data_IF_081908309912
#
_entry.id   IF_081908309912
#
_cell.length_a   1.000
_cell.length_b   1.000
_cell.length_c   1.000
_cell.angle_alpha   90.00
_cell.angle_beta   90.00
_cell.angle_gamma   90.00
#
_symmetry.space_group_name_H-M   'P 1'
#
loop_
_entity.id
_entity.type
_entity.pdbx_description
1 polymer ?
#
# COMPACT_ATOMS: atom_id res chain seq x y z
N UNK A 1 -51.86 2.35 34.56
CA UNK A 1 -50.58 3.04 34.53
C UNK A 1 -49.41 1.64 34.63
N UNK A 2 -49.77 0.80 34.62
CA UNK A 2 -48.65 -0.76 34.37
C UNK A 2 -48.26 -0.78 33.25
N UNK A 3 -49.55 -0.63 31.90
CA UNK A 3 -49.34 -1.17 30.05
C UNK A 3 -48.56 0.36 29.69
N UNK A 4 -48.78 1.64 30.30
CA UNK A 4 -48.49 2.99 29.78
C UNK A 4 -46.39 2.90 30.20
N UNK A 5 -45.97 2.33 31.37
CA UNK A 5 -44.79 1.95 31.83
C UNK A 5 -43.95 0.94 30.62
N UNK A 6 -44.80 -0.25 30.50
CA UNK A 6 -43.86 -0.97 29.41
C UNK A 6 -44.21 -0.59 28.11
N UNK A 7 -45.07 0.43 27.68
CA UNK A 7 -44.79 1.02 26.37
C UNK A 7 -43.94 1.90 26.36
N UNK A 8 -43.79 2.94 27.41
CA UNK A 8 -42.45 3.59 27.06
C UNK A 8 -41.24 3.35 27.85
N UNK A 9 -40.99 1.66 28.25
CA UNK A 9 -39.65 0.87 28.51
C UNK A 9 -39.44 0.44 26.86
N UNK A 10 -40.78 0.09 26.23
CA UNK A 10 -40.27 -0.62 24.70
C UNK A 10 -39.56 0.25 24.04
N UNK A 11 -40.61 1.55 23.84
CA UNK A 11 -39.91 2.90 23.37
C UNK A 11 -38.45 3.05 23.52
N UNK A 12 -38.10 3.17 25.02
CA UNK A 12 -36.72 3.39 25.17
C UNK A 12 -35.99 2.47 24.48
N UNK A 13 -36.35 1.21 24.42
CA UNK A 13 -35.56 0.51 24.59
C UNK A 13 -35.29 0.02 22.60
N UNK A 14 -35.97 0.42 22.09
CA UNK A 14 -35.89 0.79 20.22
C UNK A 14 -35.04 2.06 19.88
N UNK A 15 -35.21 2.74 20.84
CA UNK A 15 -34.46 4.32 20.76
C UNK A 15 -32.95 3.92 20.75
N UNK A 16 -32.55 2.65 21.96
CA UNK A 16 -31.18 2.42 21.40
C UNK A 16 -30.53 1.51 20.87
N UNK A 17 -31.83 0.70 19.97
CA UNK A 17 -31.10 0.43 18.48
C UNK A 17 -30.83 0.96 17.34
N UNK A 18 -31.23 1.82 17.38
CA UNK A 18 -31.26 2.84 16.26
C UNK A 18 -30.14 3.86 16.35
N UNK A 19 -29.49 3.58 17.14
CA UNK A 19 -27.86 4.24 17.31
C UNK A 19 -26.74 3.90 16.67
N UNK A 20 -26.90 2.46 15.88
CA UNK A 20 -25.66 2.49 14.87
C UNK A 20 -25.43 2.71 13.50
N UNK A 21 -25.76 3.98 13.63
CA UNK A 21 -25.52 4.92 12.12
C UNK A 21 -24.40 4.34 11.78
N UNK A 22 -24.19 3.30 10.63
CA UNK A 22 -23.01 3.25 9.89
C UNK A 22 -21.84 4.23 9.53
N UNK A 23 -20.96 4.51 10.34
CA UNK A 23 -19.85 5.56 10.15
C UNK A 23 -18.80 4.36 9.45
N UNK A 24 -19.40 4.94 8.03
CA UNK A 24 -18.06 4.30 6.91
C UNK A 24 -16.96 4.99 7.38
N UNK A 25 -16.13 4.24 8.01
CA UNK A 25 -14.85 4.61 8.15
C UNK A 25 -13.88 4.72 6.96
N UNK A 26 -14.16 5.17 5.83
CA UNK A 26 -13.83 5.16 4.79
C UNK A 26 -12.73 6.37 4.79
N UNK A 27 -10.97 5.78 5.21
CA UNK A 27 -10.52 7.10 5.24
C UNK A 27 -11.05 7.94 4.10
N UNK A 28 -10.57 9.18 4.39
CA UNK A 28 -11.12 10.00 3.54
C UNK A 28 -9.68 10.67 2.95
N UNK A 29 -9.71 10.56 1.48
CA UNK A 29 -8.62 11.48 0.28
C UNK A 29 -8.78 12.97 0.44
N UNK A 30 -7.72 13.69 0.65
CA UNK A 30 -7.60 15.04 0.78
C UNK A 30 -7.28 15.16 -0.67
N UNK A 31 -7.93 16.68 -1.04
CA UNK A 31 -8.22 17.60 -2.22
C UNK A 31 -6.79 18.28 -2.37
N UNK A 32 -6.31 18.85 -1.14
CA UNK A 32 -5.23 19.57 -1.14
C UNK A 32 -4.23 19.08 0.05
N UNK A 33 -3.09 18.93 -0.58
CA UNK A 33 -2.07 19.12 0.43
C UNK A 33 -0.61 20.01 0.63
N UNK A 34 -0.23 20.19 2.38
CA UNK A 34 0.84 21.25 2.15
C UNK A 34 2.03 20.88 1.67
N UNK A 35 1.64 19.98 0.65
CA UNK A 35 3.59 19.80 -0.17
C UNK A 35 2.61 19.80 -1.67
N UNK A 36 4.08 19.74 -2.31
CA UNK A 36 3.91 19.72 -4.06
C UNK A 36 4.69 18.65 -4.85
N UNK A 37 4.11 17.84 -5.24
CA UNK A 37 4.69 16.24 -5.94
C UNK A 37 5.23 17.03 -6.93
N UNK A 38 6.42 17.32 -7.48
CA UNK A 38 7.06 17.21 -8.63
C UNK A 38 6.87 16.49 -10.09
N UNK A 39 7.21 15.02 -9.46
CA UNK A 39 7.35 13.94 -10.53
C UNK A 39 6.98 13.00 -9.58
N UNK A 40 6.11 11.29 -10.15
CA UNK A 40 6.06 10.46 -9.54
C UNK A 40 5.99 9.79 -11.07
N UNK A 41 7.24 8.61 -10.63
CA UNK A 41 7.17 7.25 -11.68
C UNK A 41 7.35 6.00 -10.69
N UNK A 42 6.96 5.06 -11.45
CA UNK A 42 7.02 3.42 -11.04
C UNK A 42 8.34 3.22 -11.97
N UNK A 43 8.91 2.17 -11.37
CA UNK A 43 10.12 1.37 -11.84
C UNK A 43 10.10 -0.09 -11.71
N UNK A 44 10.25 -1.02 -12.67
CA UNK A 44 10.60 -2.56 -12.15
C UNK A 44 11.74 -2.40 -12.18
N UNK A 45 12.18 -3.51 -11.29
CA UNK A 45 13.73 -3.75 -10.90
C UNK A 45 13.94 -5.83 -10.68
N UNK A 46 14.97 -5.96 -11.07
CA UNK A 46 15.25 -6.94 -11.29
C UNK A 46 16.77 -7.88 -11.05
N UNK A 47 17.35 -8.46 -9.89
CA UNK A 47 18.25 -8.59 -9.53
C UNK A 47 18.71 -9.16 -10.65
N UNK A 48 20.55 -9.44 -11.18
CA UNK A 48 20.87 -10.17 -12.06
C UNK A 48 21.55 -11.14 -11.21
N UNK A 49 21.42 -12.09 -10.15
CA UNK A 49 21.45 -13.24 -9.30
C UNK A 49 20.13 -14.08 -9.03
N UNK A 50 20.30 -14.98 -9.45
CA UNK A 50 18.93 -16.09 -8.74
C UNK A 50 18.72 -15.48 -7.04
N UNK A 51 18.04 -15.60 -7.48
CA UNK A 51 17.25 -15.31 -5.64
C UNK A 51 17.64 -14.22 -5.35
N UNK A 52 17.75 -13.02 -5.78
CA UNK A 52 18.20 -11.45 -5.42
C UNK A 52 17.25 -11.01 -5.95
N UNK A 53 16.32 -11.14 -5.61
CA UNK A 53 14.92 -10.64 -5.76
C UNK A 53 14.72 -9.73 -7.05
N UNK A 54 13.56 -9.20 -6.87
CA UNK A 54 12.54 -8.70 -7.73
C UNK A 54 11.81 -7.37 -7.35
N UNK A 55 11.42 -6.48 -7.64
CA UNK A 55 10.57 -5.53 -7.45
C UNK A 55 9.87 -4.59 -8.19
N UNK A 56 9.20 -3.81 -7.44
CA UNK A 56 9.18 -2.01 -8.31
C UNK A 56 9.00 -0.93 -7.14
N UNK A 57 9.68 0.40 -7.53
CA UNK A 57 10.05 1.20 -7.00
C UNK A 57 9.60 2.31 -7.26
N UNK A 58 8.18 2.88 -6.01
CA UNK A 58 7.89 3.99 -6.83
C UNK A 58 8.68 5.32 -6.16
N UNK A 59 8.88 6.63 -6.70
CA UNK A 59 9.52 7.00 -6.57
C UNK A 59 8.81 8.60 -6.78
N UNK A 60 8.84 9.42 -5.43
CA UNK A 60 8.07 10.54 -5.22
C UNK A 60 9.51 11.81 -5.40
N UNK A 61 8.78 12.50 -6.05
CA UNK A 61 10.14 13.85 -5.97
C UNK A 61 9.30 14.79 -5.32
N UNK A 62 9.74 15.31 -4.24
CA UNK A 62 8.82 16.60 -4.04
C UNK A 62 9.19 18.23 -3.91
N UNK A 63 8.85 18.75 -4.82
CA UNK A 63 9.47 20.17 -4.41
C UNK A 63 9.43 20.59 -3.82
N UNK A 64 8.05 20.77 -2.32
CA UNK A 64 8.34 21.42 -1.38
C UNK A 64 7.49 20.99 -0.54
N UNK A 65 7.80 21.06 0.53
CA UNK A 65 7.27 20.23 1.77
C UNK A 65 6.97 21.05 3.09
N UNK A 66 5.29 21.03 3.15
CA UNK A 66 5.21 22.07 3.95
C UNK A 66 5.71 22.29 5.38
N UNK A 67 5.33 22.73 6.64
CA UNK A 67 5.64 23.09 7.54
C UNK A 67 5.25 21.91 9.10
N UNK A 68 5.78 21.26 9.36
CA UNK A 68 4.95 20.25 9.83
C UNK A 68 4.35 19.00 8.95
N UNK A 69 4.73 18.91 8.38
CA UNK A 69 4.52 17.45 6.93
C UNK A 69 5.47 16.84 7.21
N UNK A 70 4.96 15.13 7.74
CA UNK A 70 6.13 14.24 7.20
C UNK A 70 5.29 12.80 6.45
N UNK A 71 5.96 12.49 5.25
CA UNK A 71 5.24 11.92 4.41
C UNK A 71 5.54 10.13 5.04
N UNK A 72 4.86 9.01 5.27
CA UNK A 72 5.18 8.04 6.03
C UNK A 72 4.94 6.49 5.22
N UNK A 73 3.70 6.81 4.54
CA UNK A 73 3.39 5.43 3.72
C UNK A 73 2.61 5.40 2.50
N UNK A 74 3.56 4.81 1.52
CA UNK A 74 2.59 4.69 0.42
C UNK A 74 2.12 3.22 -0.21
N UNK A 75 0.92 3.68 -0.75
CA UNK A 75 -0.13 2.39 -1.05
C UNK A 75 -0.27 2.61 -2.53
N UNK A 76 0.22 1.42 -3.36
CA UNK A 76 0.51 0.96 -4.34
C UNK A 76 0.09 -0.01 -4.86
N UNK A 77 -0.61 -0.50 -5.74
CA UNK A 77 -1.16 -2.13 -6.54
C UNK A 77 -1.43 -2.70 -5.75
N UNK A 78 -2.45 -2.54 -4.55
CA UNK A 78 -3.06 -3.01 -3.08
C UNK A 78 -2.26 -3.61 -2.21
N UNK A 79 -0.77 -2.39 -2.37
CA UNK A 79 0.17 -2.84 -1.24
C UNK A 79 0.33 -1.64 -0.60
N UNK A 80 0.76 -2.07 0.88
CA UNK A 80 1.06 -0.90 1.88
C UNK A 80 2.71 -0.54 2.08
N UNK A 81 4.02 -0.05 1.64
CA UNK A 81 5.18 0.12 1.84
C UNK A 81 5.14 1.61 3.10
N UNK A 82 6.27 1.32 4.29
CA UNK A 82 7.07 2.40 4.41
C UNK A 82 7.56 3.69 3.30
N UNK A 83 7.66 4.70 3.32
CA UNK A 83 8.58 5.34 2.41
C UNK A 83 9.79 5.75 2.93
N UNK A 84 10.89 5.68 2.28
CA UNK A 84 12.15 6.04 2.78
C UNK A 84 12.66 7.23 2.21
N UNK A 85 13.08 8.19 2.53
CA UNK A 85 13.61 9.45 2.23
C UNK A 85 15.13 9.58 1.41
N UNK A 86 15.86 10.09 0.89
CA UNK A 86 16.65 10.31 0.34
C UNK A 86 17.11 10.95 -0.26
N UNK A 87 17.50 12.62 0.47
CA UNK A 87 17.79 13.72 -0.64
C UNK A 87 16.62 14.60 -1.27
N UNK A 88 16.01 14.27 -0.15
CA UNK A 88 14.61 14.92 -1.04
C UNK A 88 13.46 14.04 -2.14
N UNK A 89 14.26 12.66 -2.33
CA UNK A 89 13.46 11.81 -2.88
C UNK A 89 12.60 10.83 -2.10
N UNK A 90 11.69 10.39 -2.21
CA UNK A 90 10.71 9.39 -1.26
C UNK A 90 10.58 8.60 -1.86
N UNK A 91 10.88 7.08 -1.58
CA UNK A 91 10.74 5.54 -2.61
C UNK A 91 10.21 4.51 -1.59
N UNK A 92 8.93 4.01 -2.23
CA UNK A 92 8.42 3.10 -1.94
C UNK A 92 8.86 1.48 -2.37
N UNK A 93 9.28 0.86 -1.47
CA UNK A 93 10.04 -0.37 -2.52
C UNK A 93 8.74 -1.73 -2.08
N UNK A 94 7.98 -1.95 -3.40
CA UNK A 94 7.25 -3.57 -3.39
C UNK A 94 8.34 -4.71 -3.88
N UNK A 95 8.40 -5.55 -3.32
CA UNK A 95 8.80 -7.12 -3.20
C UNK A 95 8.09 -7.46 -4.52
N UNK A 96 8.42 -8.30 -5.20
CA UNK A 96 7.60 -9.38 -6.17
C UNK A 96 8.58 -10.70 -6.03
N UNK A 97 7.79 -11.59 -5.97
CA UNK A 97 7.95 -13.26 -5.65
C UNK A 97 8.49 -13.64 -7.34
N UNK A 98 8.74 -12.97 -8.25
CA UNK A 98 9.03 -13.03 -9.40
C UNK A 98 10.59 -13.55 -9.44
N UNK A 99 11.74 -12.94 -8.48
CA UNK A 99 13.25 -13.46 -9.19
C UNK A 99 13.41 -13.84 -7.28
N UNK A 100 12.38 -14.54 -6.78
CA UNK A 100 12.94 -15.19 -5.12
C UNK A 100 13.19 -16.47 -5.73
N UNK A 101 14.35 -17.04 -4.96
CA UNK A 101 14.55 -18.67 -4.89
C UNK A 101 13.12 -19.07 -4.63
N UNK A 102 12.26 -19.95 -5.21
CA UNK A 102 11.83 -21.49 -4.72
C UNK A 102 12.69 -22.73 -4.59
N UNK A 103 12.46 -22.99 -3.21
CA UNK A 103 12.50 -23.88 -2.50
C UNK A 103 11.49 -25.09 -3.80
N UNK A 104 11.65 -25.34 -4.90
CA UNK A 104 10.71 -26.35 -6.06
C UNK A 104 11.61 -27.50 -5.39
N UNK A 105 11.04 -28.43 -4.74
CA UNK A 105 11.38 -30.11 -4.57
C UNK A 105 11.08 -30.37 -6.64
N UNK A 106 11.93 -30.27 -7.36
CA UNK A 106 12.24 -30.87 -8.95
C UNK A 106 12.42 -32.51 -8.63
N UNK A 107 11.25 -33.69 -8.58
CA UNK A 107 11.55 -34.72 -8.01
C UNK A 107 11.45 -35.38 -9.95
N UNK A 108 12.50 -36.38 -10.33
CA UNK A 108 12.19 -37.34 -11.37
C UNK A 108 10.99 -38.09 -11.71
N UNK A 109 10.00 -38.16 -10.60
CA UNK A 109 8.78 -38.92 -10.17
C UNK A 109 7.92 -37.74 -10.14
N UNK A 110 6.97 -37.40 -11.26
CA UNK A 110 5.56 -36.77 -11.28
C UNK A 110 4.61 -36.82 -9.82
N UNK A 111 4.95 -38.39 -9.63
CA UNK A 111 3.71 -38.03 -8.11
C UNK A 111 4.71 -37.43 -6.57
N UNK A 112 6.06 -37.08 -6.69
CA UNK A 112 6.52 -36.83 -5.66
C UNK A 112 6.26 -35.08 -5.85
N UNK A 113 5.97 -34.84 -6.87
CA UNK A 113 5.68 -33.30 -6.62
C UNK A 113 4.26 -33.13 -6.45
N UNK A 114 3.54 -33.96 -5.64
CA UNK A 114 2.46 -33.72 -4.90
C UNK A 114 2.90 -33.03 -3.75
N UNK A 115 2.63 -32.02 -3.53
CA UNK A 115 3.46 -31.20 -2.32
C UNK A 115 3.65 -29.77 -2.14
N UNK A 116 4.01 -29.49 -3.38
CA UNK A 116 4.33 -28.09 -3.71
C UNK A 116 3.26 -27.48 -3.99
N UNK A 117 3.10 -26.26 -3.08
CA UNK A 117 2.18 -25.71 -2.37
C UNK A 117 2.43 -24.44 -2.99
N UNK A 118 1.30 -23.90 -4.03
CA UNK A 118 1.32 -23.04 -4.32
C UNK A 118 1.71 -21.30 -3.66
N UNK A 119 2.30 -20.34 -4.22
CA UNK A 119 3.35 -19.20 -3.29
C UNK A 119 1.27 -18.36 -2.52
N UNK A 120 1.24 -18.79 -1.47
CA UNK A 120 -0.29 -17.98 -0.76
C UNK A 120 0.24 -16.69 -0.82
N UNK A 121 -0.46 -15.45 -1.87
CA UNK A 121 -0.07 -14.30 -1.95
C UNK A 121 -1.30 -13.45 -0.84
N UNK A 122 -1.22 -13.54 0.22
CA UNK A 122 -2.04 -12.56 1.27
C UNK A 122 -1.47 -11.27 1.05
N UNK A 123 -2.24 -10.87 -0.01
CA UNK A 123 -2.21 -9.20 -0.24
C UNK A 123 -3.33 -8.21 1.00
N UNK A 124 -2.45 -7.96 1.62
CA UNK A 124 -2.96 -7.09 2.84
C UNK A 124 -4.39 -6.27 2.53
N UNK A 125 -5.77 -6.61 2.78
CA UNK A 125 -6.78 -5.70 2.24
C UNK A 125 -6.57 -4.24 2.32
N UNK A 126 -6.26 -3.36 1.79
CA UNK A 126 -5.62 -1.96 1.99
C UNK A 126 -7.15 -1.41 1.51
N UNK A 127 -7.62 -0.42 2.15
CA UNK A 127 -8.86 0.57 2.46
C UNK A 127 -9.19 1.40 1.22
N UNK A 128 -8.37 1.33 -0.13
CA UNK A 128 -8.56 2.28 -1.06
C UNK A 128 -8.85 1.22 -2.08
N UNK A 129 -9.51 1.81 -3.03
CA UNK A 129 -9.78 0.99 -4.39
C UNK A 129 -8.67 1.77 -5.46
N UNK A 130 -7.54 1.70 -5.66
CA UNK A 130 -7.12 2.20 -6.65
C UNK A 130 -6.54 1.46 -8.15
N UNK A 131 -6.39 2.02 -9.20
CA UNK A 131 -6.19 1.78 -9.93
C UNK A 131 -4.35 1.28 -10.55
N UNK A 132 -4.12 1.08 -11.74
CA UNK A 132 -2.53 0.52 -11.92
C UNK A 132 -1.90 1.80 -11.48
N UNK A 133 -2.20 3.07 -12.48
CA UNK A 133 -1.20 3.95 -12.17
C UNK A 133 -1.78 5.09 -11.51
N UNK A 134 -2.63 4.35 -9.97
CA UNK A 134 -3.03 5.40 -8.93
C UNK A 134 -2.27 4.95 -7.77
N UNK A 135 -1.71 5.61 -6.73
CA UNK A 135 -1.15 5.49 -5.47
C UNK A 135 -1.68 6.37 -4.31
N UNK A 136 -1.61 6.18 -3.46
CA UNK A 136 -1.98 6.83 -2.21
C UNK A 136 -1.50 6.86 -1.48
N UNK A 137 -0.71 8.19 -0.82
CA UNK A 137 0.41 8.79 0.19
C UNK A 137 -0.09 9.03 1.50
N UNK A 138 -0.09 8.38 2.28
CA UNK A 138 -0.46 8.48 3.67
C UNK A 138 1.10 9.43 4.53
N UNK A 139 0.54 10.27 5.26
CA UNK A 139 1.30 11.62 5.59
C UNK A 139 0.50 12.22 6.79
N UNK A 140 1.94 12.45 7.61
CA UNK A 140 0.76 13.14 9.16
C UNK A 140 1.40 14.77 9.11
N UNK A 141 0.50 15.64 9.32
CA UNK A 141 0.47 17.22 9.17
C UNK A 141 -0.04 17.31 10.73
N UNK A 142 0.77 18.21 11.09
CA UNK A 142 0.48 18.47 12.38
C UNK A 142 0.28 17.19 13.94
N UNK A 143 0.35 16.02 13.56
CA UNK A 143 0.23 15.22 14.03
C UNK A 143 -0.96 13.79 13.53
N UNK A 144 -1.65 14.35 13.03
CA UNK A 144 -2.71 13.79 12.03
C UNK A 144 -2.42 12.91 11.29
N UNK A 145 -2.47 12.17 10.93
CA UNK A 145 -2.48 10.97 9.74
C UNK A 145 -3.24 11.26 8.56
N UNK A 146 -3.23 11.96 7.33
CA UNK A 146 -3.94 12.06 5.93
C UNK A 146 -3.58 10.77 5.07
N UNK A 147 -4.22 10.94 4.25
CA UNK A 147 -4.33 10.29 2.93
C UNK A 147 -4.35 10.98 1.60
N UNK A 148 -3.11 11.09 0.52
CA UNK A 148 -3.27 12.38 -0.43
C UNK A 148 -3.83 11.02 -1.67
N UNK A 149 -4.29 11.02 -2.79
CA UNK A 149 -4.35 10.13 -4.10
C UNK A 149 -3.66 11.07 -5.35
N UNK A 150 -2.68 9.98 -5.40
CA UNK A 150 -1.42 10.04 -6.59
C UNK A 150 -2.10 9.56 -7.70
N UNK A 151 -2.82 10.48 -8.80
CA UNK A 151 -2.99 10.04 -10.17
C UNK A 151 -2.09 9.85 -11.71
N UNK A 152 -1.94 8.98 -12.21
CA UNK A 152 -0.70 9.25 -13.50
C UNK A 152 0.73 8.87 -13.53
N UNK A 153 0.78 8.19 -12.09
CA UNK A 153 1.80 8.06 -12.06
C UNK A 153 2.60 7.16 -13.57
N UNK A 154 3.82 7.74 -13.75
CA UNK A 154 4.43 7.22 -15.08
C UNK A 154 5.12 5.98 -15.08
N UNK A 155 4.60 5.15 -15.71
CA UNK A 155 6.18 3.58 -15.68
C UNK A 155 6.97 4.21 -16.40
N UNK A 156 8.21 3.89 -15.96
CA UNK A 156 9.89 3.63 -16.65
C UNK A 156 10.04 2.52 -16.89
N UNK A 157 11.33 2.56 -17.55
CA UNK A 157 11.81 1.37 -17.97
C UNK A 157 12.32 0.55 -17.22
N UNK A 158 12.59 -0.82 -17.22
CA UNK A 158 12.69 -1.75 -15.65
C UNK A 158 14.08 -1.92 -15.92
N UNK A 159 14.58 -1.64 -14.99
CA UNK A 159 16.24 -1.85 -15.06
C UNK A 159 16.86 -3.21 -14.28
N UNK A 160 17.79 -3.57 -14.95
CA UNK A 160 17.93 -4.78 -14.65
C UNK A 160 19.52 -4.76 -14.30
N UNK A 161 19.89 -5.26 -12.75
CA UNK A 161 20.71 -4.96 -11.79
C UNK A 161 21.94 -6.19 -12.19
N UNK A 162 23.21 -6.06 -13.02
CA UNK A 162 23.95 -6.66 -13.40
C UNK A 162 24.16 -7.62 -11.93
N UNK A 163 24.61 -9.05 -12.05
CA UNK A 163 25.27 -9.75 -10.92
C UNK A 163 26.64 -9.61 -10.48
N UNK A 164 27.28 -8.34 -10.95
CA UNK A 164 28.67 -7.99 -10.68
C UNK A 164 28.44 -6.35 -10.71
N UNK A 165 29.13 -6.02 -9.36
CA UNK A 165 28.97 -4.66 -8.66
C UNK A 165 30.05 -4.01 -9.46
N UNK A 166 29.87 -2.99 -10.90
CA UNK A 166 30.68 -2.32 -11.77
C UNK A 166 30.86 -1.05 -10.38
N UNK A 167 32.42 -1.70 -9.92
CA UNK A 167 33.29 -0.14 -9.59
C UNK A 167 33.21 0.56 -10.64
N UNK A 168 32.90 2.10 -10.45
CA UNK A 168 33.39 3.12 -11.29
C UNK A 168 34.81 3.04 -11.10
#
# INVERSE_FOLDING_TARGET
MKTFKRISHIILLSIIMFGFSNCSSSQKLQKETPFTIKDAYSQDWVAGVEGGGSGINVFLSIAELGNKVELDSLYFHGEKVKLEEKNGLYIGRYKTKANEKRDLIIHEDPKKEYGNKPPIDVKEKIPFNLEDTEAVVSYVHNGVTKYFKIENIKKKESVNYPSIRQNP
#
